data_IF_311843299883
#
_entry.id   IF_311843299883
#
_cell.length_a   1.000
_cell.length_b   1.000
_cell.length_c   1.000
_cell.angle_alpha   90.00
_cell.angle_beta   90.00
_cell.angle_gamma   90.00
#
_symmetry.space_group_name_H-M   'P 1'
#
loop_
_entity.id
_entity.type
_entity.pdbx_description
1 polymer ?
#
# COMPACT_ATOMS: atom_id res chain seq x y z
N UNK A 1 -15.28 -0.23 3.40
CA UNK A 1 -14.01 -0.10 3.22
C UNK A 1 -13.41 -0.08 2.15
N UNK A 2 -12.06 0.39 1.48
CA UNK A 2 -11.87 -0.06 -0.12
C UNK A 2 -10.76 -0.43 -0.20
N UNK A 3 -10.20 -0.63 -1.31
CA UNK A 3 -8.71 -1.47 -1.29
C UNK A 3 -8.37 -0.37 -2.48
N UNK A 4 -7.08 0.40 -2.53
CA UNK A 4 -6.41 1.14 -3.14
C UNK A 4 -5.85 0.67 -4.40
N UNK A 5 -5.98 0.68 -5.99
CA UNK A 5 -5.00 0.28 -6.58
C UNK A 5 -3.24 0.77 -6.48
N UNK A 6 -2.53 0.39 -6.88
CA UNK A 6 -0.62 0.65 -6.92
C UNK A 6 -0.24 -0.02 -5.62
N UNK A 7 -1.43 -0.83 -4.73
CA UNK A 7 -0.88 -1.11 -3.74
C UNK A 7 -0.84 0.15 -2.24
N UNK A 8 -1.71 0.58 -2.56
CA UNK A 8 -1.80 2.09 -1.66
C UNK A 8 -2.69 1.93 -0.66
N UNK A 9 -2.70 0.43 -0.16
CA UNK A 9 -3.71 0.11 1.35
C UNK A 9 -4.89 -0.48 0.95
N UNK A 10 -5.59 -0.22 2.52
CA UNK A 10 -7.08 -0.06 2.54
C UNK A 10 -7.39 1.08 3.15
N UNK A 11 -8.35 1.56 2.68
CA UNK A 11 -8.60 2.85 3.33
C UNK A 11 -10.61 2.81 3.50
N UNK A 12 -10.77 3.71 4.92
CA UNK A 12 -12.17 3.74 5.44
C UNK A 12 -13.11 4.59 3.86
N UNK A 13 -14.10 3.93 3.02
CA UNK A 13 -14.78 3.92 2.05
C UNK A 13 -15.94 5.20 2.54
N UNK A 14 -16.70 4.72 3.24
CA UNK A 14 -17.84 5.21 3.90
C UNK A 14 -18.42 4.60 5.50
N UNK A 15 -19.31 5.25 5.94
CA UNK A 15 -19.77 4.96 7.36
C UNK A 15 -21.29 5.02 7.28
N UNK A 16 -21.81 3.81 6.85
CA UNK A 16 -23.81 3.95 6.65
C UNK A 16 -24.16 2.98 7.87
N UNK A 17 -25.46 3.29 8.37
CA UNK A 17 -26.32 2.74 8.56
C UNK A 17 -26.86 1.04 7.61
N UNK A 18 -27.15 -0.06 8.68
CA UNK A 18 -26.88 -0.81 7.77
C UNK A 18 -28.03 -1.20 6.79
N UNK A 19 -29.39 -0.51 7.23
CA UNK A 19 -30.72 -0.15 6.38
C UNK A 19 -30.28 0.44 5.00
N UNK A 20 -28.67 1.19 4.67
CA UNK A 20 -28.37 1.62 3.61
C UNK A 20 -27.20 1.23 2.86
N UNK A 21 -27.16 -0.22 3.17
CA UNK A 21 -25.89 -0.81 2.13
C UNK A 21 -26.53 -1.55 1.39
N UNK A 22 -26.26 -1.28 0.42
CA UNK A 22 -27.28 -1.83 -1.04
C UNK A 22 -26.60 -3.51 -1.05
N UNK A 23 -25.45 -3.61 -0.50
CA UNK A 23 -25.09 -5.06 -0.53
C UNK A 23 -25.66 -5.58 -0.33
N UNK A 24 -26.06 -7.35 -0.29
CA UNK A 24 -26.68 -8.05 0.59
C UNK A 24 -25.60 -8.95 1.24
N UNK A 25 -24.71 -9.29 0.82
CA UNK A 25 -23.01 -10.46 1.36
C UNK A 25 -21.94 -9.04 1.77
N UNK A 26 -21.95 -9.79 3.26
CA UNK A 26 -20.79 -8.50 3.53
C UNK A 26 -20.18 -9.13 4.62
N UNK A 27 -18.78 -9.12 4.88
CA UNK A 27 -18.08 -9.81 6.25
C UNK A 27 -17.38 -8.37 6.62
N UNK A 28 -17.09 -9.14 7.80
CA UNK A 28 -16.52 -8.69 8.42
C UNK A 28 -14.59 -8.70 8.32
N UNK A 29 -14.12 -7.97 8.68
CA UNK A 29 -12.79 -8.06 8.84
C UNK A 29 -12.07 -7.82 10.18
N UNK A 30 -11.07 -8.43 10.20
CA UNK A 30 -10.33 -8.17 11.35
C UNK A 30 -8.95 -7.23 11.05
N UNK A 31 -8.39 -6.53 12.31
CA UNK A 31 -7.11 -6.30 11.81
C UNK A 31 -5.94 -7.21 11.78
N UNK A 32 -4.85 -7.55 10.61
CA UNK A 32 -3.99 -8.02 9.98
C UNK A 32 -4.70 -8.85 9.07
N UNK A 33 -5.35 -9.10 8.81
CA UNK A 33 -6.76 -9.48 7.67
C UNK A 33 -5.91 -9.50 6.05
N UNK A 34 -5.83 -9.90 5.56
CA UNK A 34 -5.20 -9.72 4.33
C UNK A 34 -5.94 -9.98 2.94
N UNK A 35 -6.84 -8.43 2.30
CA UNK A 35 -7.69 -8.02 1.76
C UNK A 35 -7.11 -8.06 0.01
N UNK A 36 -8.16 -8.78 -0.65
CA UNK A 36 -7.26 -8.98 -2.38
C UNK A 36 -8.70 -8.07 -3.24
N UNK A 37 -8.79 -7.31 -3.68
CA UNK A 37 -9.97 -7.14 -4.60
C UNK A 37 -10.19 -7.77 -5.58
N UNK A 38 -11.36 -8.37 -5.92
CA UNK A 38 -11.89 -9.32 -7.26
C UNK A 38 -11.68 -8.86 -8.42
N UNK A 39 -12.17 -7.59 -8.16
CA UNK A 39 -12.13 -6.64 -9.63
C UNK A 39 -10.81 -5.60 -9.80
N UNK A 40 -9.75 -5.54 -8.66
CA UNK A 40 -8.87 -4.10 -9.15
C UNK A 40 -7.31 -4.76 -8.79
N UNK A 41 -7.30 -6.10 -8.32
CA UNK A 41 -6.02 -6.60 -8.01
C UNK A 41 -5.20 -6.87 -9.07
N UNK A 42 -5.66 -6.96 -10.29
CA UNK A 42 -4.66 -6.59 -11.75
C UNK A 42 -3.65 -5.64 -11.86
N UNK A 43 -4.55 -4.13 -11.35
CA UNK A 43 -3.43 -2.88 -10.52
C UNK A 43 -3.10 -2.79 -9.33
N UNK A 44 -3.01 -3.86 -8.42
CA UNK A 44 -2.48 -4.38 -7.55
C UNK A 44 -3.26 -3.62 -6.45
N UNK A 45 -4.72 -3.49 -6.16
CA UNK A 45 -5.47 -3.37 -5.11
C UNK A 45 -5.63 -4.64 -4.66
N UNK A 46 -4.67 -4.49 -3.27
CA UNK A 46 -4.66 -5.53 -2.10
C UNK A 46 -3.83 -5.04 -0.88
N UNK A 47 -3.60 -5.24 -0.12
CA UNK A 47 -3.22 -4.57 1.43
C UNK A 47 -3.93 -5.87 2.85
N UNK A 48 -3.18 -4.92 4.05
CA UNK A 48 -3.44 -5.77 4.83
C UNK A 48 -4.34 -4.59 5.94
N UNK A 49 -5.39 -4.59 6.66
CA UNK A 49 -6.57 -3.99 7.36
C UNK A 49 -5.94 -3.55 8.24
N UNK A 50 -5.41 -2.00 8.64
CA UNK A 50 -5.21 -1.34 9.17
C UNK A 50 -5.82 -1.93 10.73
N UNK A 51 -5.19 -1.38 12.10
CA UNK A 51 -5.95 -1.18 13.24
C UNK A 51 -7.65 -0.09 13.40
N UNK A 52 -7.39 0.85 12.99
CA UNK A 52 -8.96 2.10 12.72
C UNK A 52 -10.04 1.16 12.09
N UNK A 53 -9.38 -0.21 11.41
CA UNK A 53 -10.53 -0.64 10.34
C UNK A 53 -11.00 -1.87 11.20
N UNK A 54 -10.68 -2.06 12.43
CA UNK A 54 -11.29 -3.33 13.00
C UNK A 54 -12.69 -3.25 13.09
N UNK A 55 -13.54 -4.74 12.60
CA UNK A 55 -14.68 -4.83 12.73
C UNK A 55 -15.78 -4.26 11.67
N UNK A 56 -14.86 -3.69 10.88
CA UNK A 56 -15.52 -2.98 9.83
C UNK A 56 -15.95 -3.97 8.36
N UNK A 57 -16.47 -3.63 7.56
CA UNK A 57 -17.27 -4.70 6.58
C UNK A 57 -16.76 -3.90 5.20
N UNK A 58 -16.98 -5.44 4.06
CA UNK A 58 -15.97 -5.65 3.09
C UNK A 58 -17.49 -6.32 2.32
N UNK A 59 -17.43 -5.79 0.60
CA UNK A 59 -18.61 -6.76 0.51
C UNK A 59 -17.86 -7.85 -0.19
N UNK A 60 -18.84 -9.17 -0.84
CA UNK A 60 -18.39 -10.18 -1.26
C UNK A 60 -17.30 -10.04 -2.85
N UNK A 61 -16.98 -8.95 -2.65
CA UNK A 61 -15.79 -8.69 -4.32
C UNK A 61 -14.35 -8.40 -3.63
N UNK A 62 -14.27 -8.91 -2.42
CA UNK A 62 -12.94 -8.75 -1.91
C UNK A 62 -12.86 -10.51 -1.70
N UNK A 63 -11.79 -10.89 -1.68
CA UNK A 63 -11.48 -11.80 -1.15
C UNK A 63 -10.64 -11.82 0.80
N UNK A 64 -10.85 -12.11 1.12
CA UNK A 64 -10.38 -11.99 3.08
C UNK A 64 -9.56 -13.51 3.41
N UNK A 65 -8.10 -12.88 2.96
CA UNK A 65 -7.39 -13.90 3.79
C UNK A 65 -6.69 -13.85 5.13
N UNK A 66 -6.87 -14.47 5.79
CA UNK A 66 -6.45 -15.30 7.38
C UNK A 66 -5.13 -15.55 6.98
N UNK A 67 -4.58 -16.01 8.12
CA UNK A 67 -3.56 -17.07 8.41
C UNK A 67 -3.66 -18.08 9.41
N UNK A 68 -3.37 -19.36 9.36
CA UNK A 68 -3.35 -20.53 10.03
C UNK A 68 -2.08 -20.21 10.94
N UNK A 69 -0.98 -19.77 10.61
CA UNK A 69 0.14 -19.22 11.56
C UNK A 69 0.98 -19.73 10.56
N UNK A 70 1.00 -20.48 9.23
CA UNK A 70 2.19 -20.78 8.68
C UNK A 70 2.56 -20.04 7.69
N UNK A 71 1.99 -18.32 7.63
CA UNK A 71 2.72 -17.73 6.45
C UNK A 71 2.21 -16.34 7.51
N UNK A 72 2.87 -15.60 7.77
CA UNK A 72 2.84 -14.17 8.36
C UNK A 72 2.57 -13.50 6.72
N UNK A 73 1.36 -12.86 7.53
CA UNK A 73 0.08 -11.69 6.33
C UNK A 73 1.60 -10.50 5.96
N UNK A 74 2.48 -9.91 6.79
CA UNK A 74 3.23 -8.91 6.34
C UNK A 74 4.08 -9.50 5.33
N UNK A 75 4.43 -10.75 5.47
CA UNK A 75 5.39 -11.19 4.26
C UNK A 75 4.58 -11.48 3.17
N UNK A 76 3.61 -11.91 3.51
CA UNK A 76 2.23 -11.64 2.32
C UNK A 76 2.25 -10.35 1.54
N UNK A 77 2.22 -9.42 2.38
CA UNK A 77 1.75 -7.99 1.73
C UNK A 77 3.22 -7.85 0.81
N UNK A 78 4.67 -8.17 1.87
CA UNK A 78 5.50 -7.91 0.52
C UNK A 78 5.58 -8.97 -0.46
N UNK A 79 5.43 -10.08 -0.38
CA UNK A 79 5.27 -10.75 -1.80
C UNK A 79 4.13 -10.06 -3.00
N UNK A 80 3.53 -9.62 -2.03
CA UNK A 80 1.94 -8.92 -3.11
C UNK A 80 3.03 -7.53 -3.84
N UNK A 81 4.06 -7.03 -3.44
CA UNK A 81 4.74 -6.00 -4.07
C UNK A 81 5.72 -6.71 -5.07
N UNK A 82 5.71 -8.11 -5.61
CA UNK A 82 6.54 -8.73 -6.30
C UNK A 82 6.16 -8.80 -7.91
N UNK A 83 6.85 -9.12 -8.48
CA UNK A 83 6.27 -8.97 -9.77
C UNK A 83 5.56 -10.80 -10.10
N UNK A 84 6.31 -10.94 -9.67
CA UNK A 84 5.42 -13.03 -9.68
C UNK A 84 4.43 -13.27 -9.10
N UNK A 85 4.11 -12.17 -8.13
CA UNK A 85 2.62 -11.86 -7.35
C UNK A 85 1.77 -11.63 -8.54
N UNK A 86 2.05 -10.31 -9.11
CA UNK A 86 0.74 -9.73 -9.68
C UNK A 86 0.81 -10.60 -11.24
N UNK A 87 2.05 -11.15 -11.78
CA UNK A 87 1.96 -12.19 -12.70
C UNK A 87 0.83 -13.38 -12.24
N UNK A 88 0.99 -14.05 -11.26
CA UNK A 88 0.02 -14.75 -10.80
C UNK A 88 -1.45 -14.48 -10.72
N UNK A 89 -1.74 -13.01 -10.56
CA UNK A 89 -2.79 -12.68 -10.10
C UNK A 89 -3.41 -12.65 -11.66
N UNK A 90 -2.90 -12.06 -12.14
CA UNK A 90 -3.06 -11.77 -13.75
C UNK A 90 -3.79 -12.96 -14.95
N UNK A 91 -2.76 -13.55 -14.10
CA UNK A 91 -3.35 -15.20 -14.84
C UNK A 91 -4.08 -15.85 -14.14
N UNK A 92 -4.83 -15.50 -13.13
CA UNK A 92 -5.81 -16.44 -12.37
C UNK A 92 -7.11 -15.33 -12.40
N UNK A 93 -7.49 -14.21 -13.39
CA UNK A 93 -8.17 -13.52 -13.94
C UNK A 93 -8.89 -13.88 -14.73
N UNK A 94 -9.88 -13.35 -14.79
CA UNK A 94 -10.90 -13.93 -16.16
C UNK A 94 -11.54 -12.57 -17.05
N UNK A 95 -11.25 -12.12 -18.44
CA UNK A 95 -11.99 -11.25 -18.60
C UNK A 95 -11.76 -10.54 -20.12
N UNK A 96 -11.89 -10.23 -21.07
CA UNK A 96 -11.39 -9.72 -22.31
C UNK A 96 -10.78 -8.60 -22.61
N UNK A 97 -11.31 -7.38 -20.89
CA UNK A 97 -10.63 -6.79 -21.26
C UNK A 97 -10.13 -6.08 -19.52
N UNK A 98 -8.47 -5.34 -19.59
CA UNK A 98 -8.22 -5.38 -18.11
C UNK A 98 -9.11 -5.05 -16.94
N UNK A 99 -9.64 -3.52 -17.11
CA UNK A 99 -10.48 -2.75 -16.14
C UNK A 99 -11.82 -3.58 -16.29
N UNK A 100 -12.25 -5.40 -16.58
CA UNK A 100 -13.23 -6.00 -16.62
C UNK A 100 -13.14 -7.24 -16.47
N UNK A 101 -11.87 -7.27 -15.94
CA UNK A 101 -11.33 -8.37 -15.45
C UNK A 101 -11.74 -8.86 -13.96
N UNK A 102 -11.89 -10.34 -13.46
CA UNK A 102 -12.57 -10.82 -12.63
C UNK A 102 -11.53 -11.94 -11.89
N UNK A 103 -10.84 -11.82 -11.09
CA UNK A 103 -9.85 -12.41 -9.95
C UNK A 103 -10.93 -13.37 -9.90
N UNK A 104 -10.27 -14.91 -9.74
CA UNK A 104 -10.55 -16.09 -9.68
C UNK A 104 -9.49 -16.17 -8.52
N UNK A 105 -10.37 -16.42 -7.04
CA UNK A 105 -8.94 -16.55 -5.72
C UNK A 105 -8.74 -17.98 -5.41
N UNK A 106 -9.58 -19.01 -5.74
CA UNK A 106 -9.41 -20.60 -5.88
C UNK A 106 -8.68 -20.90 -6.79
N UNK A 107 -8.73 -20.32 -7.99
CA UNK A 107 -7.55 -20.34 -9.06
C UNK A 107 -6.08 -19.93 -9.02
N UNK A 108 -6.04 -19.45 -8.12
CA UNK A 108 -4.66 -18.07 -7.71
C UNK A 108 -4.30 -18.71 -6.64
N UNK A 109 -5.21 -19.58 -5.60
CA UNK A 109 -4.83 -20.37 -4.35
C UNK A 109 -4.09 -21.91 -5.18
N UNK A 110 -4.02 -22.17 -6.15
CA UNK A 110 -3.16 -23.60 -6.68
C UNK A 110 -1.78 -23.22 -7.18
N UNK A 111 -1.84 -21.59 -7.57
CA UNK A 111 -0.16 -21.27 -7.62
C UNK A 111 0.88 -21.98 -6.91
N UNK A 112 1.88 -22.65 -7.23
CA UNK A 112 3.00 -23.14 -6.96
C UNK A 112 4.07 -21.86 -6.09
N UNK A 113 3.79 -21.45 -5.02
CA UNK A 113 4.34 -20.14 -4.20
C UNK A 113 5.50 -21.50 -3.51
N UNK A 114 6.56 -20.77 -3.91
CA UNK A 114 7.95 -20.89 -2.78
C UNK A 114 7.59 -20.10 -1.58
N UNK A 115 7.06 -20.44 -0.47
CA UNK A 115 6.80 -19.66 0.79
C UNK A 115 7.83 -20.58 1.59
N UNK A 116 8.45 -19.92 1.98
CA UNK A 116 9.95 -20.01 3.31
C UNK A 116 9.14 -20.81 4.30
N UNK A 117 9.91 -21.34 5.20
CA UNK A 117 9.15 -21.30 6.88
C UNK A 117 9.32 -20.10 7.27
N UNK A 118 8.15 -19.87 8.46
CA UNK A 118 7.90 -19.00 9.08
C UNK A 118 9.27 -18.03 9.74
N UNK A 119 10.60 -18.84 10.39
CA UNK A 119 11.29 -17.93 10.58
C UNK A 119 12.06 -17.20 9.64
N UNK A 120 12.01 -17.90 9.00
CA UNK A 120 12.90 -16.70 8.00
C UNK A 120 11.79 -15.89 6.95
N UNK A 121 10.46 -16.05 7.05
CA UNK A 121 9.33 -15.01 6.65
C UNK A 121 9.71 -14.08 7.18
N UNK A 122 9.60 -14.25 8.99
CA UNK A 122 10.01 -13.25 10.25
C UNK A 122 11.07 -12.16 9.83
N UNK A 123 12.17 -13.02 10.00
CA UNK A 123 13.32 -12.17 9.37
C UNK A 123 13.59 -11.18 7.69
N UNK A 124 12.97 -11.91 6.92
CA UNK A 124 12.63 -11.34 5.60
C UNK A 124 11.83 -9.66 5.82
N UNK A 125 10.70 -9.78 6.44
CA UNK A 125 9.61 -9.04 7.25
C UNK A 125 10.33 -7.98 7.28
N UNK A 126 10.99 -8.11 8.40
CA UNK A 126 12.08 -7.14 9.47
C UNK A 126 13.02 -6.62 9.01
N UNK A 127 13.87 -7.00 7.76
CA UNK A 127 14.58 -6.34 7.23
C UNK A 127 14.22 -4.81 6.23
N UNK A 128 13.10 -6.10 5.69
CA UNK A 128 12.34 -4.67 4.24
C UNK A 128 11.56 -3.54 5.21
N UNK A 129 11.22 -3.79 6.36
CA UNK A 129 10.25 -2.88 7.28
C UNK A 129 11.44 -1.78 7.84
N UNK A 130 12.81 -2.41 8.06
CA UNK A 130 13.84 -1.40 8.20
C UNK A 130 14.38 -0.28 6.95
N UNK A 131 14.42 -1.47 5.72
CA UNK A 131 14.77 -0.57 4.92
C UNK A 131 13.68 0.25 4.36
N UNK A 132 12.22 0.05 4.68
CA UNK A 132 10.70 0.86 4.07
C UNK A 132 10.76 1.78 5.13
N UNK A 133 10.79 1.76 7.00
CA UNK A 133 11.22 2.71 7.37
C UNK A 133 12.23 3.88 6.84
N UNK A 134 13.79 3.73 6.63
CA UNK A 134 14.88 4.20 5.87
C UNK A 134 14.11 5.44 4.94
N UNK A 135 13.29 4.52 3.65
CA UNK A 135 13.15 5.40 2.65
C UNK A 135 12.04 6.60 3.00
N UNK A 136 11.39 6.07 4.17
CA UNK A 136 10.02 7.05 4.53
C UNK A 136 10.73 8.38 5.32
N UNK A 137 11.93 8.13 5.94
CA UNK A 137 12.62 9.34 6.78
C UNK A 137 13.03 9.82 5.57
N UNK A 138 14.10 9.63 4.99
CA UNK A 138 15.04 10.31 4.10
C UNK A 138 13.92 11.21 2.80
N UNK A 139 12.71 10.42 2.68
CA UNK A 139 11.52 11.36 1.92
C UNK A 139 10.82 12.51 2.54
N UNK A 140 10.35 12.33 3.64
CA UNK A 140 10.28 13.38 4.95
C UNK A 140 11.11 14.33 5.16
N UNK A 141 12.52 13.68 5.01
CA UNK A 141 13.94 14.83 5.24
C UNK A 141 13.56 15.91 3.73
N UNK A 142 13.44 15.59 2.69
CA UNK A 142 13.35 16.27 1.26
C UNK A 142 12.16 16.57 1.11
N UNK A 143 10.91 16.70 1.73
CA UNK A 143 9.84 17.61 1.56
C UNK A 143 10.43 18.97 3.19
N UNK A 144 10.60 18.50 3.69
CA UNK A 144 10.84 19.53 4.64
C UNK A 144 12.19 20.54 3.97
N UNK A 145 13.30 20.02 3.46
CA UNK A 145 14.34 20.83 3.11
C UNK A 145 13.38 21.47 1.99
N UNK A 146 12.69 20.92 0.92
CA UNK A 146 12.14 21.84 0.38
C UNK A 146 10.78 22.83 0.49
N UNK A 147 10.69 22.70 1.79
CA UNK A 147 9.76 23.57 2.41
C UNK A 147 10.59 24.54 2.42
N UNK A 148 11.70 24.30 3.44
CA UNK A 148 12.81 25.24 3.73
C UNK A 148 13.31 26.16 2.88
N UNK A 149 14.03 25.51 1.81
CA UNK A 149 14.73 26.46 0.66
C UNK A 149 13.38 27.31 -0.05
N UNK A 150 11.98 27.19 -0.04
CA UNK A 150 11.10 27.69 -0.27
C UNK A 150 10.67 28.91 0.37
N UNK A 151 10.87 28.78 1.52
CA UNK A 151 10.56 29.80 2.75
C UNK A 151 11.62 30.58 2.70
N UNK A 152 12.96 30.24 2.44
CA UNK A 152 14.27 30.86 2.49
C UNK A 152 14.22 31.71 1.26
N UNK A 153 14.05 31.36 0.28
CA UNK A 153 13.93 32.04 -1.65
C UNK A 153 12.24 32.96 -1.09
N UNK A 154 11.44 32.71 -0.36
CA UNK A 154 10.82 34.22 -0.36
C UNK A 154 11.29 34.91 0.73
N UNK A 155 12.24 34.98 1.65
CA UNK A 155 12.34 36.10 2.35
C UNK A 155 13.88 36.66 1.95
N UNK A 156 14.38 36.06 1.35
CA UNK A 156 15.44 36.54 0.51
C UNK A 156 15.13 37.39 -0.33
N UNK A 157 13.95 36.99 -1.24
CA UNK A 157 13.58 37.82 -2.19
C UNK A 157 12.91 39.00 -2.20
N UNK A 158 11.51 39.23 -1.00
CA UNK A 158 11.44 39.66 -0.22
C UNK A 158 12.10 41.09 0.29
N UNK A 159 13.25 40.68 0.76
CA UNK A 159 14.59 41.54 1.42
C UNK A 159 14.17 41.28 3.23
N UNK A 160 13.37 40.70 3.48
CA UNK A 160 13.56 40.06 4.87
C UNK A 160 14.98 39.75 5.57
N UNK A 161 15.27 39.02 4.58
CA UNK A 161 16.66 38.46 5.15
C UNK A 161 17.57 38.80 3.75
N UNK A 162 18.78 39.54 4.06
CA UNK A 162 20.04 40.12 3.55
C UNK A 162 21.05 39.15 3.81
N UNK A 163 21.49 38.94 2.43
CA UNK A 163 22.63 38.12 2.57
C UNK A 163 24.15 39.25 2.25
N UNK A 164 24.84 38.88 3.08
CA UNK A 164 26.20 39.48 2.98
C UNK A 164 27.10 38.98 2.23
N UNK A 165 27.24 39.19 0.59
CA UNK A 165 28.54 38.53 -0.33
C UNK A 165 29.74 38.92 0.12
N UNK A 166 30.58 38.32 0.40
CA UNK A 166 32.15 38.08 1.02
C UNK A 166 32.66 39.28 -0.15
N UNK A 167 33.41 40.15 -0.32
CA UNK A 167 34.22 41.17 -1.18
C UNK A 167 35.35 40.36 -2.08
N UNK A 168 35.20 39.49 -3.19
CA UNK A 168 35.83 39.26 -4.47
C UNK A 168 34.84 38.64 -5.05
N UNK A 169 34.75 38.77 -6.22
CA UNK A 169 35.53 39.59 -7.75
C UNK A 169 34.68 40.44 -7.86
N UNK A 170 35.15 41.80 -8.17
CA UNK A 170 35.28 42.75 -9.19
C UNK A 170 36.53 43.16 -9.92
N UNK A 171 36.77 42.26 -10.79
CA UNK A 171 37.53 42.12 -11.37
C UNK A 171 37.10 43.27 -12.99
N UNK A 172 38.11 44.06 -13.27
CA UNK A 172 37.13 45.43 -14.15
C UNK A 172 36.91 44.92 -16.24
#
# INVERSE_FOLDING_TARGET
MTVKRSRGGVELRETLAGREIKTPTQFYVRTGDFLISKRQIVHGACGIVPAELDGAVVSNEYAVLNSDGQIDLRFLRYLSESRYFQQTCFHSSIGVHVEKMIFKTERWLKWPFNIPPLPVQLRIVEVLDIARREVELIAAQIERLKQEKTALMADLLTGKRRVRVPAAETTP
#
